data_IF_611651538207
#
_entry.id   IF_611651538207
#
_cell.length_a   1.000
_cell.length_b   1.000
_cell.length_c   1.000
_cell.angle_alpha   90.00
_cell.angle_beta   90.00
_cell.angle_gamma   90.00
#
_symmetry.space_group_name_H-M   'P 1'
#
loop_
_entity.id
_entity.type
_entity.pdbx_description
1 polymer ?
#
# COMPACT_ATOMS: atom_id res chain seq x y z
N UNK A 1 -5.39 2.13 13.01
CA UNK A 1 -4.21 1.88 12.44
C UNK A 1 -4.26 1.06 11.45
N UNK A 2 -3.24 1.14 10.58
CA UNK A 2 -2.85 0.62 9.22
C UNK A 2 -2.92 -0.90 9.49
N UNK A 3 -1.94 -1.34 10.47
CA UNK A 3 -1.78 -2.85 10.71
C UNK A 3 -3.33 -3.12 11.25
N UNK A 4 -4.02 -2.38 11.76
CA UNK A 4 -5.28 -3.09 12.59
C UNK A 4 -6.47 -3.10 11.72
N UNK A 5 -5.88 -2.55 10.44
CA UNK A 5 -7.24 -2.44 9.50
C UNK A 5 -6.98 -3.42 8.54
N UNK A 6 -5.74 -4.10 8.54
CA UNK A 6 -5.52 -5.30 7.70
C UNK A 6 -5.47 -6.48 9.03
N UNK A 7 -4.98 -6.45 9.68
CA UNK A 7 -5.69 -7.87 10.94
C UNK A 7 -7.10 -7.90 10.59
N UNK A 8 -7.53 -6.59 10.58
CA UNK A 8 -8.86 -7.34 11.19
C UNK A 8 -9.60 -7.63 9.45
N UNK A 9 -9.15 -6.61 8.34
CA UNK A 9 -10.15 -7.86 7.48
C UNK A 9 -9.72 -8.74 6.81
N UNK A 10 -8.59 -9.73 7.05
CA UNK A 10 -7.73 -11.07 7.33
C UNK A 10 -8.80 -11.61 8.24
N UNK A 11 -8.98 -11.56 9.35
CA UNK A 11 -9.49 -12.32 10.23
C UNK A 11 -10.98 -12.88 9.81
N UNK A 12 -11.32 -11.51 8.87
CA UNK A 12 -12.66 -12.19 8.38
C UNK A 12 -13.23 -13.29 7.60
N UNK A 13 -11.77 -13.46 6.98
CA UNK A 13 -11.36 -14.92 6.14
C UNK A 13 -10.67 -15.99 6.93
N UNK A 14 -10.60 -15.97 8.29
CA UNK A 14 -10.05 -16.90 8.93
C UNK A 14 -8.48 -16.51 9.27
N UNK A 15 -7.97 -15.86 8.40
CA UNK A 15 -6.45 -15.72 9.13
C UNK A 15 -5.96 -14.65 9.97
N UNK A 16 -5.45 -15.63 10.80
CA UNK A 16 -5.10 -14.35 11.90
C UNK A 16 -3.43 -14.06 11.55
N UNK A 17 -3.32 -12.46 11.70
CA UNK A 17 -1.78 -11.55 11.64
C UNK A 17 -1.60 -10.56 12.78
N UNK A 18 -0.30 -11.64 12.73
CA UNK A 18 0.46 -10.00 13.72
C UNK A 18 -0.09 -8.70 13.99
N UNK A 19 -0.27 -8.05 15.16
CA UNK A 19 -0.47 -6.97 15.04
C UNK A 19 0.01 -5.57 14.34
N UNK A 20 1.37 -5.92 14.82
CA UNK A 20 2.55 -5.30 14.23
C UNK A 20 2.56 -5.09 12.57
N UNK A 21 3.04 -3.77 12.07
CA UNK A 21 3.12 -4.22 10.90
C UNK A 21 4.63 -4.52 10.00
N UNK A 22 5.65 -4.06 11.04
CA UNK A 22 6.65 -5.22 10.62
C UNK A 22 7.10 -6.82 11.16
N UNK A 23 5.78 -6.55 12.21
CA UNK A 23 5.89 -8.60 12.15
C UNK A 23 4.76 -9.16 11.06
N UNK A 24 3.80 -8.49 10.53
CA UNK A 24 2.73 -9.04 9.47
C UNK A 24 3.79 -9.08 8.13
N UNK A 25 5.01 -8.17 7.96
CA UNK A 25 5.94 -8.19 6.58
C UNK A 25 6.62 -9.44 6.78
N UNK A 26 7.16 -9.74 7.88
CA UNK A 26 8.20 -11.04 8.17
C UNK A 26 7.30 -12.44 8.22
N UNK A 27 5.72 -12.66 7.98
CA UNK A 27 5.39 -13.49 8.18
C UNK A 27 5.99 -14.69 7.04
N UNK A 28 5.45 -16.26 7.19
CA UNK A 28 5.60 -16.79 6.51
C UNK A 28 4.51 -17.75 6.67
N UNK A 29 3.54 -18.30 5.79
CA UNK A 29 4.21 -18.83 4.72
C UNK A 29 3.56 -18.28 2.99
N UNK A 30 3.45 -16.42 3.88
CA UNK A 30 3.19 -16.10 2.19
C UNK A 30 4.43 -15.43 1.60
N UNK A 31 4.22 -15.77 0.23
CA UNK A 31 5.18 -15.32 -0.76
C UNK A 31 5.49 -13.76 -0.75
N UNK A 32 6.51 -13.85 -0.34
CA UNK A 32 7.22 -12.28 -0.79
C UNK A 32 7.62 -11.73 -2.01
N UNK A 33 7.21 -10.44 -2.57
CA UNK A 33 8.32 -9.57 -3.51
C UNK A 33 9.08 -8.56 -2.62
N UNK A 34 10.30 -8.37 -3.23
CA UNK A 34 10.90 -6.63 -3.16
C UNK A 34 10.43 -6.33 -3.68
N UNK A 35 10.17 -4.76 -3.50
CA UNK A 35 10.78 -3.59 -4.61
C UNK A 35 11.82 -2.88 -4.90
N UNK A 36 12.19 -3.01 -5.93
CA UNK A 36 13.40 -2.38 -6.29
C UNK A 36 13.69 -1.87 -7.39
N UNK A 37 14.42 -1.05 -7.51
CA UNK A 37 14.50 -0.04 -8.69
C UNK A 37 13.89 0.64 -8.93
N UNK A 38 13.63 1.73 -10.31
CA UNK A 38 12.58 3.14 -10.99
C UNK A 38 11.25 2.65 -10.44
N UNK A 39 10.43 3.27 -10.90
CA UNK A 39 9.12 3.23 -11.01
C UNK A 39 8.70 2.48 -12.05
N UNK A 40 9.07 2.21 -13.66
CA UNK A 40 8.81 1.29 -14.09
C UNK A 40 8.51 -0.13 -13.59
N UNK A 41 9.68 -0.27 -13.73
CA UNK A 41 10.72 -1.70 -12.28
C UNK A 41 9.59 -1.78 -11.31
N UNK A 42 9.17 -1.32 -11.00
CA UNK A 42 8.27 -1.07 -9.55
C UNK A 42 6.50 -1.55 -9.92
N UNK A 43 6.18 -0.80 -11.20
CA UNK A 43 5.11 -0.83 -12.22
C UNK A 43 4.94 -2.20 -12.57
N UNK A 44 6.01 -2.80 -12.90
CA UNK A 44 5.91 -4.23 -14.01
C UNK A 44 5.60 -5.12 -12.66
N UNK A 45 6.35 -5.22 -11.33
CA UNK A 45 6.21 -6.14 -10.41
C UNK A 45 4.72 -6.09 -10.16
N UNK A 46 4.13 -5.02 -9.72
CA UNK A 46 2.86 -5.10 -9.33
C UNK A 46 1.98 -6.09 -10.49
N UNK A 47 2.16 -6.22 -11.53
CA UNK A 47 1.75 -7.56 -11.89
C UNK A 47 1.32 -8.66 -11.61
N UNK A 48 2.68 -9.29 -10.56
CA UNK A 48 2.24 -10.10 -10.22
C UNK A 48 1.53 -10.32 -8.79
N UNK A 49 0.83 -9.46 -8.70
CA UNK A 49 -0.27 -9.31 -7.73
C UNK A 49 -1.61 -9.28 -8.11
N UNK A 50 -2.49 -9.59 -6.50
CA UNK A 50 -4.17 -9.82 -7.11
C UNK A 50 -4.82 -9.12 -6.05
N UNK A 51 -5.66 -8.79 -6.20
CA UNK A 51 -6.47 -7.93 -5.08
C UNK A 51 -6.69 -8.67 -4.07
N UNK A 52 -6.16 -7.88 -3.03
CA UNK A 52 -5.91 -8.50 -1.54
C UNK A 52 -4.51 -9.02 -1.14
N UNK A 53 -3.94 -8.89 -1.65
CA UNK A 53 -2.35 -9.09 -1.42
C UNK A 53 -1.89 -7.82 -0.53
N UNK A 54 -0.85 -8.14 0.53
CA UNK A 54 -0.32 -6.94 1.39
C UNK A 54 0.63 -5.67 0.47
N UNK A 55 0.81 -5.25 0.77
CA UNK A 55 2.13 -4.32 0.40
C UNK A 55 2.76 -3.18 1.54
N UNK A 56 3.91 -3.62 1.46
CA UNK A 56 4.72 -2.83 2.80
C UNK A 56 5.69 -1.57 2.54
N UNK A 57 5.56 -0.89 3.34
CA UNK A 57 6.55 0.71 3.13
C UNK A 57 7.08 0.98 4.48
N UNK A 58 7.85 1.44 4.62
CA UNK A 58 8.65 1.56 6.08
C UNK A 58 7.51 2.54 6.91
N UNK A 59 7.35 1.43 7.95
CA UNK A 59 5.99 2.03 9.00
C UNK A 59 4.87 2.07 8.79
N UNK A 60 4.11 1.40 7.67
CA UNK A 60 2.81 1.43 6.97
C UNK A 60 2.80 0.21 6.31
N UNK A 61 1.28 -0.11 6.07
CA UNK A 61 0.78 -1.59 5.51
C UNK A 61 -0.46 -0.99 4.91
N UNK A 62 -0.61 -1.60 3.80
CA UNK A 62 -1.64 -1.68 2.63
C UNK A 62 -2.16 -2.32 2.35
N UNK A 63 -3.28 -2.91 1.53
CA UNK A 63 -4.10 -3.45 0.35
C UNK A 63 -3.97 -3.29 -1.13
N UNK A 64 -3.70 -4.24 -2.01
CA UNK A 64 -3.77 -4.11 -2.97
C UNK A 64 -5.17 -4.00 -3.68
N UNK A 65 -5.79 -3.59 -4.64
CA UNK A 65 -6.49 -3.58 -4.83
C UNK A 65 -6.97 -4.33 -6.68
N UNK A 66 -5.76 -4.13 -7.23
CA UNK A 66 -5.61 -4.32 -8.55
C UNK A 66 -5.72 -3.16 -9.36
N UNK A 67 -5.30 -3.56 -10.99
CA UNK A 67 -5.29 -2.25 -11.64
C UNK A 67 -6.59 -1.93 -12.55
N UNK A 68 -6.79 -0.97 -12.89
CA UNK A 68 -7.49 -0.37 -13.64
C UNK A 68 -7.71 0.78 -14.48
N UNK A 69 -7.63 0.46 -15.77
CA UNK A 69 -7.05 2.10 -16.81
C UNK A 69 -5.72 1.97 -16.55
N UNK A 70 -4.73 1.32 -16.51
CA UNK A 70 -3.34 1.78 -16.44
C UNK A 70 -3.11 1.89 -14.69
N UNK A 71 -4.21 2.15 -14.20
CA UNK A 71 -3.41 2.69 -12.63
C UNK A 71 -3.71 1.68 -11.32
N UNK A 72 -2.71 1.53 -10.54
CA UNK A 72 -3.49 0.71 -9.60
C UNK A 72 -3.43 1.28 -8.06
N UNK A 73 -4.19 0.73 -7.88
CA UNK A 73 -5.41 0.76 -6.57
C UNK A 73 -4.85 0.22 -5.10
N UNK A 74 -4.62 0.59 -4.43
CA UNK A 74 -4.82 0.59 -2.70
C UNK A 74 -5.79 0.84 -1.73
N UNK A 75 -6.00 0.25 -1.13
CA UNK A 75 -7.21 0.69 0.40
C UNK A 75 -5.75 0.61 1.12
N UNK A 76 -6.34 1.53 2.54
CA UNK A 76 -5.46 1.50 3.40
C UNK A 76 -6.17 2.56 4.81
N UNK A 77 -5.58 2.57 6.13
CA UNK A 77 -6.00 2.98 6.93
C UNK A 77 -5.02 3.95 7.12
N UNK A 78 -5.22 5.47 6.83
CA UNK A 78 -4.28 6.64 7.15
C UNK A 78 -4.34 7.91 8.14
N UNK A 79 -3.19 8.70 8.34
CA UNK A 79 -3.89 9.88 8.44
C UNK A 79 -3.74 11.33 7.60
N UNK A 80 -3.47 10.60 6.46
CA UNK A 80 -3.82 11.78 5.41
C UNK A 80 -2.99 11.29 3.80
N UNK A 81 -2.98 12.38 2.76
CA UNK A 81 -2.45 11.74 1.91
C UNK A 81 -1.87 13.09 0.69
N UNK A 82 -0.75 13.43 0.26
CA UNK A 82 -0.74 14.41 -1.30
C UNK A 82 -1.18 14.72 -1.81
N UNK A 83 -1.97 15.55 -2.08
CA UNK A 83 -2.56 16.24 -3.75
C UNK A 83 -2.07 17.73 -4.46
N UNK A 84 -1.71 17.66 -5.63
CA UNK A 84 -2.13 18.72 -6.24
C UNK A 84 -3.12 19.40 -6.54
N UNK A 85 -2.91 20.73 -6.21
CA UNK A 85 -4.08 21.60 -6.79
C UNK A 85 -4.25 21.72 -7.74
N UNK A 86 -5.41 22.93 -8.13
CA UNK A 86 -5.66 23.60 -9.37
C UNK A 86 -4.47 23.92 -9.99
N UNK A 87 -3.73 24.36 -9.27
CA UNK A 87 -2.50 25.53 -9.59
C UNK A 87 -1.47 25.14 -9.62
N UNK A 88 -1.22 23.28 -9.42
CA UNK A 88 -0.73 22.35 -9.59
C UNK A 88 0.90 22.37 -8.40
N UNK A 89 0.05 23.12 -7.47
CA UNK A 89 0.90 23.41 -5.79
C UNK A 89 0.64 22.06 -5.04
N UNK A 90 1.84 21.68 -3.74
CA UNK A 90 1.82 20.19 -3.07
C UNK A 90 0.52 20.71 -1.93
N UNK A 91 -0.47 19.57 -1.73
CA UNK A 91 -1.19 20.13 -0.44
C UNK A 91 -1.48 18.84 0.28
N UNK A 92 -0.83 18.54 1.48
CA UNK A 92 -1.23 17.96 2.38
C UNK A 92 -2.63 17.89 3.00
N UNK A 93 -3.10 16.65 2.80
CA UNK A 93 -4.71 16.84 3.61
C UNK A 93 -4.56 15.75 4.98
N UNK A 94 -5.04 15.88 6.23
CA UNK A 94 -4.69 15.27 7.10
C UNK A 94 -6.20 14.96 7.42
N UNK A 95 -6.19 13.39 7.32
CA UNK A 95 -7.41 12.64 7.86
C UNK A 95 -7.58 11.62 7.88
N UNK A 96 -7.75 11.21 9.12
CA UNK A 96 -7.85 10.19 9.73
C UNK A 96 -8.85 9.12 9.48
N UNK A 97 -8.82 8.17 8.14
CA UNK A 97 -9.54 7.27 7.85
C UNK A 97 -9.26 6.13 6.84
N UNK A 98 -9.77 5.01 6.28
CA UNK A 98 -9.58 4.13 5.09
C UNK A 98 -10.31 4.84 4.15
N UNK A 99 -8.96 4.94 3.19
CA UNK A 99 -8.81 5.72 1.67
C UNK A 99 -8.80 4.76 0.84
N UNK A 100 -9.60 4.91 -0.34
CA UNK A 100 -8.90 4.10 -1.32
C UNK A 100 -7.84 5.11 -2.52
N UNK A 101 -7.22 4.73 -3.36
CA UNK A 101 -6.36 5.83 -3.62
C UNK A 101 -5.49 5.18 -4.78
N UNK A 102 -4.82 6.00 -5.83
CA UNK A 102 -4.06 5.47 -6.23
C UNK A 102 -2.60 4.89 -6.30
N UNK A 103 -1.43 3.89 -6.42
CA UNK A 103 0.10 3.73 -5.80
C UNK A 103 0.65 5.24 -6.63
N UNK A 104 -0.14 5.74 -7.53
CA UNK A 104 1.23 6.85 -8.58
C UNK A 104 0.80 7.84 -7.67
N UNK A 105 -0.05 7.99 -6.96
CA UNK A 105 -0.23 9.36 -6.24
C UNK A 105 0.97 9.60 -4.59
N UNK A 106 0.63 10.60 -4.77
CA UNK A 106 2.16 11.66 -4.16
C UNK A 106 1.68 11.11 -2.54
N UNK A 107 2.97 11.04 -1.91
CA UNK A 107 2.81 10.56 -0.05
C UNK A 107 2.68 12.61 0.01
N UNK A 108 2.45 12.29 1.80
CA UNK A 108 2.20 13.63 2.50
C UNK A 108 3.38 14.46 2.04
N UNK A 109 4.55 14.03 2.28
CA UNK A 109 5.78 14.31 1.97
C UNK A 109 6.07 15.34 0.68
N UNK A 110 4.96 15.12 -0.52
CA UNK A 110 5.08 15.59 -1.83
C UNK A 110 6.23 15.63 -2.81
N UNK A 111 6.98 14.67 -2.56
CA UNK A 111 8.23 14.06 -2.98
C UNK A 111 8.67 12.76 -4.44
N UNK A 112 7.44 12.11 -3.82
CA UNK A 112 7.49 10.85 -3.64
C UNK A 112 6.08 9.77 -3.89
N UNK A 113 6.02 8.89 -4.85
CA UNK A 113 4.90 8.26 -4.83
C UNK A 113 4.73 7.22 -3.71
N UNK A 114 3.37 6.54 -3.50
CA UNK A 114 3.26 5.56 -2.30
C UNK A 114 4.14 4.18 -3.47
N UNK A 115 4.31 4.29 -4.62
CA UNK A 115 5.27 2.93 -5.43
C UNK A 115 6.16 3.07 -5.17
N UNK A 116 7.01 4.69 -5.01
CA UNK A 116 8.36 4.77 -5.25
C UNK A 116 8.58 4.08 -3.48
N UNK A 117 7.95 4.68 -2.61
CA UNK A 117 8.11 4.02 -0.94
C UNK A 117 7.85 2.38 -0.96
N UNK A 118 7.06 2.01 -1.61
CA UNK A 118 7.00 0.12 -1.17
C UNK A 118 8.25 -0.67 -1.25
N UNK A 119 8.42 -1.22 -0.01
CA UNK A 119 9.70 -1.73 0.18
C UNK A 119 9.23 -3.33 -0.10
N UNK A 120 7.86 -4.00 -0.05
CA UNK A 120 8.01 -5.47 -0.41
C UNK A 120 6.23 -5.42 -0.52
N UNK A 121 6.13 -6.68 -0.70
CA UNK A 121 4.63 -7.20 -1.01
C UNK A 121 4.67 -8.42 0.00
N UNK A 122 3.45 -9.18 0.11
CA UNK A 122 2.93 -10.13 0.14
C UNK A 122 1.95 -11.00 -0.23
N UNK A 123 2.03 -11.80 -0.73
CA UNK A 123 0.90 -12.71 -1.51
C UNK A 123 0.08 -14.20 -0.76
N UNK A 124 -0.94 -14.06 -0.91
CA UNK A 124 -1.24 -15.10 0.34
C UNK A 124 -1.62 -16.26 -0.95
N UNK A 125 -1.07 -17.14 -0.26
CA UNK A 125 -1.52 -18.86 -1.63
C UNK A 125 -2.70 -19.10 -1.19
#
# INVERSE_FOLDING_TARGET
DCSRFVMDIYRTFGIELPRNADLQKKLTPFIKYTFRGDFKKRKTLLKKLEAGDILHMPGHIMLYLGEYQNKNYLIHAASGYGELDEHSNFESKSIRSVFIMELEQLLKDGENTYLEKLTSASKIK
#
